data_IF_275389249808
#
_entry.id   IF_275389249808
#
_cell.length_a   1.000
_cell.length_b   1.000
_cell.length_c   1.000
_cell.angle_alpha   90.00
_cell.angle_beta   90.00
_cell.angle_gamma   90.00
#
_symmetry.space_group_name_H-M   'P 1'
#
loop_
_entity.id
_entity.type
_entity.pdbx_description
1 polymer ?
#
# COMPACT_ATOMS: atom_id res chain seq x y z
N UNK A 1 30.91 -32.87 -8.49
CA UNK A 1 30.44 -32.13 -8.44
C UNK A 1 28.88 -32.40 -9.12
N UNK A 2 28.02 -31.39 -7.94
CA UNK A 2 26.36 -31.07 -7.70
C UNK A 2 26.12 -31.01 -9.02
N UNK A 3 25.10 -31.30 -9.85
CA UNK A 3 24.64 -30.05 -10.57
C UNK A 3 23.38 -29.71 -9.89
N UNK A 4 22.96 -30.07 -8.71
CA UNK A 4 21.95 -29.35 -7.81
C UNK A 4 21.93 -29.24 -6.28
N UNK A 5 22.02 -28.34 -5.96
CA UNK A 5 21.84 -28.37 -4.19
C UNK A 5 20.38 -28.38 -3.51
N UNK A 6 20.08 -29.58 -3.14
CA UNK A 6 18.76 -29.57 -1.91
C UNK A 6 19.18 -28.96 -0.74
N UNK A 7 18.34 -27.36 -0.65
CA UNK A 7 18.81 -27.01 0.68
C UNK A 7 17.65 -27.51 1.36
N UNK A 8 17.68 -28.52 2.65
CA UNK A 8 16.85 -28.75 3.70
C UNK A 8 17.51 -29.01 4.97
N UNK A 9 18.27 -27.72 5.52
CA UNK A 9 18.82 -27.41 6.62
C UNK A 9 17.61 -27.25 7.79
N UNK A 10 16.90 -25.98 7.65
CA UNK A 10 15.80 -25.29 8.35
C UNK A 10 14.63 -25.45 7.40
N UNK A 11 13.52 -25.39 7.90
CA UNK A 11 12.20 -25.37 7.53
C UNK A 11 11.08 -24.51 8.37
N UNK A 12 9.55 -24.88 8.63
CA UNK A 12 8.75 -24.09 9.32
C UNK A 12 9.37 -24.37 10.55
N UNK A 13 8.89 -23.14 11.38
CA UNK A 13 9.50 -23.30 12.89
C UNK A 13 10.90 -22.27 13.22
N UNK A 14 11.60 -22.25 12.22
CA UNK A 14 13.07 -21.72 12.37
C UNK A 14 12.66 -19.87 12.69
N UNK A 15 13.50 -19.69 13.56
CA UNK A 15 13.53 -18.32 14.37
C UNK A 15 15.15 -17.75 14.52
N UNK A 16 15.25 -16.20 14.65
CA UNK A 16 16.91 -15.98 15.02
C UNK A 16 17.62 -16.50 13.80
N UNK A 17 19.39 -15.77 14.02
CA UNK A 17 19.93 -16.30 13.10
C UNK A 17 20.49 -17.92 13.07
N UNK A 18 20.89 -17.90 11.90
CA UNK A 18 21.48 -19.63 12.28
C UNK A 18 22.80 -19.93 13.03
N UNK A 19 23.06 -20.31 13.49
CA UNK A 19 24.45 -20.64 14.36
C UNK A 19 24.96 -21.92 13.82
N UNK A 20 26.71 -21.92 14.47
CA UNK A 20 27.55 -22.85 13.87
C UNK A 20 26.74 -24.26 14.55
N UNK A 21 27.07 -25.70 13.69
CA UNK A 21 27.76 -25.93 11.98
C UNK A 21 26.74 -25.39 11.22
N UNK A 22 25.39 -24.87 11.13
CA UNK A 22 24.79 -24.53 10.21
C UNK A 22 24.67 -23.12 9.50
N UNK A 23 25.21 -21.84 10.13
CA UNK A 23 25.86 -21.14 9.43
C UNK A 23 26.57 -21.20 8.59
N UNK A 24 27.64 -21.81 8.59
CA UNK A 24 28.69 -22.44 7.52
C UNK A 24 28.30 -22.68 6.25
N UNK A 25 27.32 -24.17 6.67
CA UNK A 25 26.48 -24.79 5.30
C UNK A 25 26.10 -23.91 4.81
N UNK A 26 25.00 -23.04 5.32
CA UNK A 26 24.36 -21.80 4.36
C UNK A 26 25.52 -21.15 3.55
N UNK A 27 26.28 -20.35 4.28
CA UNK A 27 27.15 -19.60 3.39
C UNK A 27 28.16 -20.27 2.44
N UNK A 28 27.81 -21.78 2.31
CA UNK A 28 28.79 -22.12 1.29
C UNK A 28 27.70 -23.06 0.39
N UNK A 29 26.69 -23.04 0.73
CA UNK A 29 25.25 -22.94 -0.31
C UNK A 29 25.28 -21.77 -0.95
N UNK A 30 25.44 -20.41 -0.08
CA UNK A 30 25.28 -19.34 -0.89
C UNK A 30 26.48 -19.30 -2.09
N UNK A 31 27.64 -19.60 -2.19
CA UNK A 31 29.11 -19.50 -2.76
C UNK A 31 29.02 -20.59 -4.12
N UNK A 32 27.67 -21.39 -4.01
CA UNK A 32 27.80 -22.57 -4.99
C UNK A 32 26.67 -21.88 -5.79
N UNK A 33 27.57 -22.00 -7.19
CA UNK A 33 27.08 -21.47 -8.78
C UNK A 33 26.19 -22.57 -9.07
N UNK A 34 25.50 -23.51 -8.67
CA UNK A 34 24.59 -24.65 -9.08
C UNK A 34 22.96 -23.89 -8.52
N UNK A 35 21.86 -24.26 -9.03
CA UNK A 35 20.75 -24.51 -8.19
C UNK A 35 20.28 -24.67 -7.58
N UNK A 36 19.67 -23.67 -6.62
CA UNK A 36 19.39 -24.57 -5.35
C UNK A 36 17.71 -24.45 -5.23
N UNK A 37 17.30 -25.51 -4.59
CA UNK A 37 15.99 -25.88 -4.40
C UNK A 37 15.73 -25.94 -2.90
N UNK A 38 14.95 -25.34 -2.04
CA UNK A 38 14.74 -25.15 -1.06
C UNK A 38 13.50 -25.84 -0.42
N UNK A 39 13.98 -27.02 -0.09
CA UNK A 39 12.26 -27.24 1.28
C UNK A 39 11.98 -26.94 1.94
N UNK A 40 10.40 -26.75 1.89
CA UNK A 40 9.48 -25.68 3.02
C UNK A 40 9.94 -24.09 2.47
N UNK A 41 10.77 -23.93 3.27
CA UNK A 41 11.25 -22.59 3.43
C UNK A 41 12.99 -22.40 2.87
N UNK A 42 13.36 -21.43 2.19
CA UNK A 42 15.32 -20.94 2.57
C UNK A 42 15.61 -21.32 3.56
N UNK A 43 16.98 -21.75 4.30
CA UNK A 43 17.48 -22.02 5.24
C UNK A 43 18.09 -20.61 5.65
N UNK A 44 17.35 -19.82 6.46
CA UNK A 44 17.93 -18.99 7.36
C UNK A 44 16.55 -17.61 7.20
N UNK A 45 15.57 -18.11 6.66
CA UNK A 45 13.91 -16.77 6.56
C UNK A 45 13.15 -17.87 7.32
N UNK A 46 13.28 -16.59 8.53
CA UNK A 46 11.88 -16.77 9.31
C UNK A 46 10.89 -17.19 8.55
N UNK A 47 9.57 -18.58 9.01
CA UNK A 47 8.15 -18.67 7.88
C UNK A 47 7.22 -17.61 8.42
N UNK A 48 7.54 -17.02 9.81
CA UNK A 48 5.86 -16.11 9.73
C UNK A 48 6.42 -14.49 9.79
N UNK A 49 7.70 -14.55 9.48
CA UNK A 49 7.80 -12.79 9.50
C UNK A 49 8.21 -12.26 8.14
N UNK A 50 9.47 -13.85 7.61
CA UNK A 50 10.28 -13.18 6.30
C UNK A 50 11.70 -12.45 6.26
N UNK A 51 11.49 -12.49 8.57
CA UNK A 51 13.18 -11.74 8.85
C UNK A 51 14.28 -12.87 8.46
N UNK A 52 15.38 -12.33 8.15
CA UNK A 52 16.32 -12.80 7.83
C UNK A 52 17.56 -11.98 8.58
N UNK A 53 18.11 -12.91 9.64
CA UNK A 53 19.18 -12.49 11.05
C UNK A 53 20.04 -12.70 10.50
N UNK A 54 20.66 -13.52 9.37
CA UNK A 54 22.29 -14.17 9.11
C UNK A 54 22.70 -14.58 7.85
N UNK A 55 23.25 -15.74 7.68
CA UNK A 55 23.12 -15.86 6.27
C UNK A 55 22.01 -17.08 5.84
N UNK A 56 21.51 -16.60 4.69
CA UNK A 56 20.30 -17.07 4.43
C UNK A 56 21.10 -17.93 2.76
N UNK A 57 20.31 -18.86 2.51
CA UNK A 57 20.24 -19.19 1.06
C UNK A 57 18.92 -18.89 0.56
N UNK A 58 19.86 -18.05 -0.80
CA UNK A 58 18.95 -18.01 -1.58
C UNK A 58 18.66 -19.10 -2.89
N UNK A 59 17.14 -19.23 -2.63
CA UNK A 59 16.60 -20.65 -3.72
C UNK A 59 16.63 -19.80 -4.90
N UNK A 60 16.69 -20.75 -6.11
CA UNK A 60 15.48 -20.73 -7.37
C UNK A 60 14.53 -21.09 -7.13
N UNK A 61 14.45 -22.67 -6.53
CA UNK A 61 12.74 -22.75 -6.49
C UNK A 61 13.05 -22.93 -4.58
N UNK A 62 11.26 -22.40 -4.12
CA UNK A 62 11.02 -23.20 -2.92
C UNK A 62 9.49 -24.06 -2.93
N UNK A 63 9.90 -25.54 -2.99
CA UNK A 63 8.94 -26.55 -2.65
C UNK A 63 8.04 -25.72 -1.49
N UNK A 64 7.26 -25.45 -1.49
CA UNK A 64 6.89 -25.23 0.18
C UNK A 64 5.65 -26.48 0.60
N UNK A 65 5.45 -26.75 1.79
CA UNK A 65 4.37 -28.28 2.46
C UNK A 65 3.22 -27.87 2.68
N UNK A 66 2.56 -28.15 1.84
CA UNK A 66 0.74 -28.03 2.20
C UNK A 66 0.19 -26.61 1.82
N UNK A 67 0.70 -25.28 1.90
CA UNK A 67 0.20 -23.95 2.21
C UNK A 67 1.69 -23.17 2.16
N UNK A 68 1.24 -21.88 1.75
CA UNK A 68 2.00 -21.09 1.56
C UNK A 68 2.49 -20.33 3.26
N UNK A 69 3.67 -19.73 3.39
CA UNK A 69 4.18 -19.18 4.56
C UNK A 69 4.45 -17.75 4.51
N UNK A 70 3.67 -16.98 5.52
CA UNK A 70 3.91 -15.77 5.37
C UNK A 70 5.37 -14.92 5.30
N UNK A 71 6.20 -15.81 5.15
CA UNK A 71 7.96 -15.42 5.27
C UNK A 71 8.49 -15.77 3.65
N UNK A 72 7.89 -16.50 2.83
CA UNK A 72 7.85 -16.65 1.54
C UNK A 72 7.52 -15.19 0.88
N UNK A 73 6.26 -14.70 1.13
CA UNK A 73 5.70 -13.72 0.42
C UNK A 73 6.40 -12.49 1.03
N UNK A 74 6.80 -12.23 1.93
CA UNK A 74 7.15 -10.78 3.02
C UNK A 74 8.53 -10.44 2.46
N UNK A 75 8.72 -9.57 2.30
CA UNK A 75 10.39 -8.94 2.40
C UNK A 75 10.79 -9.00 3.72
N UNK A 76 12.15 -9.11 3.90
CA UNK A 76 13.33 -9.38 2.68
C UNK A 76 13.01 -10.82 2.44
N UNK A 77 12.20 -11.75 3.08
CA UNK A 77 12.38 -13.62 2.67
C UNK A 77 12.07 -13.47 1.75
N UNK A 78 10.93 -13.10 1.06
CA UNK A 78 10.01 -13.54 -0.33
C UNK A 78 11.42 -13.23 -1.37
N UNK A 79 12.72 -12.44 -0.84
CA UNK A 79 13.88 -12.40 -2.15
C UNK A 79 14.82 -13.43 -1.89
N UNK A 80 14.60 -14.26 -1.33
CA UNK A 80 15.36 -15.80 -1.29
C UNK A 80 14.49 -16.61 -1.71
N UNK A 81 12.90 -16.45 -1.88
CA UNK A 81 12.29 -17.69 -2.29
C UNK A 81 12.00 -18.05 -3.29
N UNK A 82 12.75 -17.47 -4.50
CA UNK A 82 12.96 -17.70 -5.91
C UNK A 82 10.73 -18.24 -6.45
N UNK A 83 10.95 -19.52 -7.14
CA UNK A 83 9.83 -19.59 -7.51
C UNK A 83 9.15 -20.97 -6.89
N UNK A 84 7.75 -20.08 -6.33
CA UNK A 84 7.32 -21.04 -5.30
C UNK A 84 6.38 -22.11 -5.94
N UNK A 85 6.56 -23.65 -5.63
CA UNK A 85 5.84 -24.59 -5.77
C UNK A 85 5.44 -25.17 -4.33
N UNK A 86 3.43 -24.83 -4.46
CA UNK A 86 3.40 -25.85 -3.08
C UNK A 86 2.94 -26.91 -3.28
N UNK A 87 3.58 -28.16 -2.43
CA UNK A 87 3.23 -29.47 -2.52
C UNK A 87 2.75 -29.84 -1.67
N UNK A 88 1.73 -30.64 -2.20
CA UNK A 88 0.33 -30.95 -1.29
C UNK A 88 1.10 -32.77 -0.56
N UNK A 89 1.13 -32.78 0.76
CA UNK A 89 1.63 -33.53 1.61
C UNK A 89 0.74 -34.67 2.41
N UNK A 90 -0.88 -34.41 2.13
CA UNK A 90 -1.69 -34.97 2.34
C UNK A 90 -2.27 -34.31 4.11
N UNK A 91 -2.02 -32.65 4.11
CA UNK A 91 -2.76 -32.41 5.26
C UNK A 91 -3.93 -31.76 4.88
N UNK A 92 -4.85 -32.46 5.44
CA UNK A 92 -6.42 -31.76 5.40
C UNK A 92 -6.80 -30.53 5.10
N UNK A 93 -7.39 -30.18 4.06
CA UNK A 93 -7.65 -28.92 3.40
C UNK A 93 -8.69 -28.07 5.11
N UNK A 94 -9.25 -28.46 5.71
CA UNK A 94 -10.13 -27.71 7.07
C UNK A 94 -8.93 -27.43 8.07
N UNK A 95 -7.62 -28.27 8.11
CA UNK A 95 -7.00 -27.74 9.01
C UNK A 95 -5.59 -26.60 8.25
N UNK A 96 -5.95 -26.21 6.98
CA UNK A 96 -5.25 -25.34 6.47
C UNK A 96 -6.32 -24.06 6.17
N UNK A 97 -5.44 -22.66 6.87
CA UNK A 97 -6.15 -21.55 6.86
C UNK A 97 -7.23 -21.24 8.35
N UNK A 98 -7.45 -20.17 8.61
CA UNK A 98 -8.39 -19.41 9.54
C UNK A 98 -8.17 -18.22 9.78
N UNK A 99 -8.80 -17.91 11.09
CA UNK A 99 -9.10 -16.02 10.98
C UNK A 99 -7.78 -15.45 11.57
N UNK A 100 -7.71 -14.63 10.24
CA UNK A 100 -6.40 -13.76 10.90
C UNK A 100 -5.15 -14.28 10.01
N UNK A 101 -5.28 -15.65 9.30
CA UNK A 101 -4.40 -15.96 8.50
C UNK A 101 -4.00 -14.32 7.02
N UNK A 102 -2.94 -14.59 6.62
CA UNK A 102 -2.20 -13.67 5.28
C UNK A 102 -3.25 -14.17 4.09
N UNK A 103 -4.34 -13.36 3.70
CA UNK A 103 -4.39 -13.37 2.46
C UNK A 103 -3.35 -13.16 1.01
N UNK A 104 -3.89 -13.85 -0.08
CA UNK A 104 -3.53 -13.64 -1.24
C UNK A 104 -4.22 -13.10 -1.91
N UNK A 105 -4.98 -11.75 -1.86
CA UNK A 105 -5.81 -11.29 -3.00
C UNK A 105 -5.60 -11.45 -4.58
N UNK A 106 -6.17 -12.15 -5.72
CA UNK A 106 -5.96 -12.71 -7.20
C UNK A 106 -6.81 -11.77 -7.40
N UNK A 107 -7.21 -11.46 -8.61
CA UNK A 107 -7.51 -11.07 -10.04
C UNK A 107 -9.37 -11.34 -9.62
N UNK A 108 -9.65 -12.97 -9.21
CA UNK A 108 -10.73 -12.75 -8.86
C UNK A 108 -11.44 -12.26 -7.71
N UNK A 109 -10.75 -12.19 -6.69
CA UNK A 109 -10.73 -11.36 -5.71
C UNK A 109 -11.52 -9.71 -5.46
N UNK A 110 -10.29 -9.48 -6.24
CA UNK A 110 -10.70 -7.86 -6.55
C UNK A 110 -11.74 -7.77 -7.52
N UNK A 111 -11.84 -8.53 -8.48
CA UNK A 111 -13.58 -8.66 -9.42
C UNK A 111 -14.41 -8.66 -8.75
N UNK A 112 -14.89 -9.32 -7.65
CA UNK A 112 -15.83 -9.72 -6.68
C UNK A 112 -16.33 -8.59 -6.09
N UNK A 113 -14.88 -7.61 -5.58
CA UNK A 113 -14.85 -6.29 -5.04
C UNK A 113 -15.27 -5.21 -5.70
N UNK A 114 -15.22 -5.06 -6.59
CA UNK A 114 -14.85 -4.03 -7.70
C UNK A 114 -16.60 -3.41 -7.59
N UNK A 115 -16.57 -2.25 -7.63
CA UNK A 115 -17.72 -1.47 -7.85
C UNK A 115 -18.34 -1.59 -9.29
N UNK A 116 -19.17 -1.88 -9.61
CA UNK A 116 -19.82 -2.79 -10.80
C UNK A 116 -20.18 -1.24 -11.38
N UNK A 117 -19.83 -0.88 -12.79
CA UNK A 117 -20.92 0.11 -13.34
C UNK A 117 -22.04 -0.46 -14.49
N UNK A 118 -22.76 0.38 -14.03
CA UNK A 118 -24.65 -0.08 -14.55
C UNK A 118 -24.91 1.21 -15.66
N UNK A 119 -25.61 1.03 -16.38
CA UNK A 119 -26.69 1.41 -17.43
C UNK A 119 -27.11 2.98 -16.79
N UNK A 120 -27.70 2.90 -15.74
CA UNK A 120 -28.43 3.77 -14.78
C UNK A 120 -27.58 4.31 -14.16
N UNK A 121 -25.90 4.62 -14.08
CA UNK A 121 -25.54 5.26 -12.96
C UNK A 121 -25.36 6.13 -13.68
N UNK A 122 -25.03 7.33 -12.69
CA UNK A 122 -25.47 8.93 -12.90
C UNK A 122 -23.91 8.94 -11.59
N UNK A 123 -23.58 10.66 -12.29
CA UNK A 123 -22.25 11.40 -11.44
C UNK A 123 -22.08 11.39 -9.85
N UNK A 124 -23.72 10.94 -9.31
CA UNK A 124 -23.82 10.90 -7.39
C UNK A 124 -23.68 9.62 -7.22
N UNK A 125 -23.89 8.40 -8.08
CA UNK A 125 -24.45 7.48 -7.52
C UNK A 125 -22.39 6.83 -7.71
N UNK A 126 -21.50 7.44 -7.78
CA UNK A 126 -20.19 7.10 -8.16
C UNK A 126 -19.09 7.55 -7.55
N UNK A 127 -20.30 8.31 -6.22
CA UNK A 127 -19.23 8.41 -5.18
C UNK A 127 -18.89 10.19 -4.85
N UNK A 128 -18.47 10.56 -4.32
CA UNK A 128 -17.90 12.15 -4.13
C UNK A 128 -16.65 12.09 -3.36
N UNK A 129 -15.47 12.41 -3.77
CA UNK A 129 -14.01 12.54 -3.34
C UNK A 129 -13.74 13.18 -2.95
N UNK A 130 -12.93 13.90 -1.84
CA UNK A 130 -12.47 15.73 -1.82
C UNK A 130 -11.02 15.31 -1.28
N UNK A 131 -10.10 15.35 -2.29
CA UNK A 131 -8.72 15.53 -1.88
C UNK A 131 -8.08 17.05 -1.49
N UNK A 132 -7.88 16.83 -0.07
CA UNK A 132 -6.71 18.17 0.69
C UNK A 132 -5.90 17.55 0.16
N UNK A 133 -4.73 18.25 -0.42
CA UNK A 133 -3.77 17.92 -0.82
C UNK A 133 -2.65 18.98 -1.57
N UNK A 134 -1.54 19.17 -1.91
CA UNK A 134 -1.00 20.34 -2.51
C UNK A 134 -0.16 21.66 -1.90
N UNK A 135 0.81 22.07 -2.26
CA UNK A 135 1.18 23.61 -1.32
C UNK A 135 1.56 23.95 -2.90
N UNK A 136 2.13 24.96 -2.65
CA UNK A 136 3.00 25.94 -3.77
C UNK A 136 4.00 25.17 -4.41
N UNK A 137 4.48 24.28 -3.20
CA UNK A 137 5.98 23.81 -3.51
C UNK A 137 6.01 22.62 -4.21
N UNK A 138 4.64 21.38 -3.78
CA UNK A 138 4.21 20.52 -4.33
C UNK A 138 2.30 20.58 -4.93
N UNK A 139 2.54 21.41 -5.66
CA UNK A 139 1.26 21.19 -6.67
C UNK A 139 1.30 20.16 -7.31
N UNK A 140 2.41 19.36 -8.01
CA UNK A 140 1.86 18.06 -8.42
C UNK A 140 1.36 16.83 -7.55
N UNK A 141 1.80 16.66 -6.62
CA UNK A 141 0.82 15.98 -5.29
C UNK A 141 -0.75 15.70 -5.49
N UNK A 142 -1.05 17.15 -5.67
CA UNK A 142 -2.67 17.15 -5.91
C UNK A 142 -2.96 17.01 -7.26
N UNK A 143 -2.46 16.95 -8.02
CA UNK A 143 -2.66 16.64 -9.43
C UNK A 143 -2.84 15.29 -9.44
N UNK A 144 -1.48 14.27 -9.16
CA UNK A 144 -1.35 12.67 -8.70
C UNK A 144 -2.63 12.21 -8.37
N UNK A 145 -2.58 12.52 -6.88
CA UNK A 145 -3.79 12.44 -6.57
C UNK A 145 -5.57 12.42 -6.80
N UNK A 146 -5.66 13.31 -7.42
CA UNK A 146 -6.61 13.71 -7.76
C UNK A 146 -6.90 12.78 -9.36
N UNK A 147 -6.04 12.93 -10.42
CA UNK A 147 -5.80 11.74 -11.36
C UNK A 147 -6.04 10.17 -11.10
N UNK A 148 -5.53 9.87 -9.65
CA UNK A 148 -5.35 8.24 -9.52
C UNK A 148 -7.23 8.24 -8.85
N UNK A 149 -7.94 9.22 -8.40
CA UNK A 149 -9.16 8.91 -7.97
C UNK A 149 -10.04 9.25 -9.52
N UNK A 150 -9.77 9.83 -10.45
CA UNK A 150 -10.49 10.02 -11.58
C UNK A 150 -10.64 8.81 -12.34
N UNK A 151 -9.28 8.16 -12.22
CA UNK A 151 -9.19 6.62 -12.88
C UNK A 151 -9.99 5.72 -12.34
N UNK A 152 -9.85 5.87 -11.09
CA UNK A 152 -10.54 5.13 -9.72
C UNK A 152 -12.14 5.08 -9.99
N UNK A 153 -12.83 5.71 -11.28
CA UNK A 153 -14.67 6.26 -11.33
C UNK A 153 -15.06 6.88 -10.37
N UNK A 154 -14.60 7.83 -9.67
CA UNK A 154 -15.43 8.42 -8.54
C UNK A 154 -16.18 9.74 -9.60
N UNK A 155 -17.70 9.60 -9.25
CA UNK A 155 -18.41 10.48 -9.66
C UNK A 155 -18.22 11.87 -9.39
N UNK A 156 -17.54 12.41 -9.14
CA UNK A 156 -17.03 13.81 -8.53
C UNK A 156 -15.54 13.74 -7.71
N UNK A 157 -14.70 14.29 -8.15
CA UNK A 157 -13.20 14.68 -7.81
C UNK A 157 -13.50 16.43 -6.74
N UNK A 158 -13.54 16.63 -5.85
CA UNK A 158 -13.02 17.83 -5.60
C UNK A 158 -11.20 18.05 -4.94
N UNK A 159 -10.49 18.79 -5.73
CA UNK A 159 -9.30 19.48 -5.24
C UNK A 159 -9.95 20.11 -4.21
N UNK A 160 -9.64 20.27 -2.89
CA UNK A 160 -9.06 21.24 -1.86
C UNK A 160 -7.77 21.67 -1.80
N UNK A 161 -7.72 22.75 -2.50
CA UNK A 161 -6.26 23.18 -2.31
C UNK A 161 -6.30 24.70 -1.91
N UNK A 162 -4.69 25.02 -1.85
CA UNK A 162 -4.21 26.50 -1.26
C UNK A 162 -4.76 27.35 -2.45
N UNK A 163 -5.56 28.04 -2.55
CA UNK A 163 -5.85 29.26 -3.67
C UNK A 163 -4.37 29.51 -4.12
N UNK A 164 -3.27 30.00 -4.04
CA UNK A 164 -1.79 29.79 -4.28
C UNK A 164 -1.76 28.36 -5.93
N UNK A 165 -2.59 27.78 -5.49
CA UNK A 165 -2.36 26.80 -6.18
C UNK A 165 -3.62 25.81 -7.03
N UNK A 166 -5.26 27.28 -7.07
CA UNK A 166 -5.87 26.50 -7.32
C UNK A 166 -5.97 26.93 -9.13
N UNK A 167 -5.29 27.41 -9.97
CA UNK A 167 -5.45 27.38 -11.50
C UNK A 167 -4.25 26.26 -12.01
N UNK A 168 -3.09 25.86 -11.22
CA UNK A 168 -2.42 24.72 -11.95
C UNK A 168 -3.56 23.84 -11.56
N UNK A 169 -4.19 23.02 -10.79
CA UNK A 169 -4.90 21.86 -10.72
C UNK A 169 -6.40 22.58 -11.72
N UNK A 170 -6.67 23.82 -12.15
CA UNK A 170 -7.44 23.69 -12.92
C UNK A 170 -7.32 23.24 -14.68
N UNK A 171 -5.54 23.93 -14.78
CA UNK A 171 -5.28 23.52 -16.19
C UNK A 171 -4.98 22.16 -16.62
N UNK A 172 -4.50 21.55 -15.36
CA UNK A 172 -4.05 20.05 -15.19
C UNK A 172 -5.12 19.07 -15.63
N UNK A 173 -5.97 19.37 -14.86
CA UNK A 173 -7.42 18.48 -14.35
C UNK A 173 -8.50 19.05 -14.99
N UNK A 174 -8.91 19.08 -16.34
CA UNK A 174 -10.27 20.18 -16.48
C UNK A 174 -11.72 19.33 -16.04
N UNK A 175 -11.47 17.96 -15.78
CA UNK A 175 -12.09 17.41 -15.00
C UNK A 175 -12.87 16.73 -13.22
N UNK A 176 -11.81 17.73 -12.21
CA UNK A 176 -11.59 18.20 -11.27
C UNK A 176 -12.31 19.19 -11.01
N UNK A 177 -13.04 19.67 -9.55
CA UNK A 177 -14.02 20.94 -9.38
C UNK A 177 -12.98 21.24 -8.56
N UNK A 178 -12.14 22.42 -8.20
CA UNK A 178 -11.36 22.78 -7.56
C UNK A 178 -11.86 23.74 -6.53
N UNK A 179 -11.60 23.97 -5.48
CA UNK A 179 -12.30 24.45 -4.30
C UNK A 179 -11.35 25.04 -3.64
N UNK A 180 -10.76 26.34 -4.18
CA UNK A 180 -9.81 26.62 -3.16
C UNK A 180 -10.08 27.27 -2.25
N UNK A 181 -9.38 27.07 -1.01
CA UNK A 181 -9.40 27.93 0.01
C UNK A 181 -8.06 28.91 0.60
N UNK A 182 -8.20 29.39 1.25
CA UNK A 182 -7.03 31.04 2.06
C UNK A 182 -5.79 29.88 2.15
N UNK A 183 -4.61 30.25 1.49
CA UNK A 183 -3.25 30.02 2.06
C UNK A 183 -2.15 30.74 2.74
N UNK A 184 -1.66 30.40 3.49
CA UNK A 184 -0.54 31.20 4.22
C UNK A 184 0.60 31.68 3.31
N UNK A 185 1.13 32.74 4.05
CA UNK A 185 2.34 33.36 2.65
C UNK A 185 3.27 32.54 1.94
N UNK A 186 3.66 31.12 2.96
CA UNK A 186 4.65 30.16 2.06
C UNK A 186 3.18 29.24 1.22
N UNK A 187 2.10 29.38 1.07
CA UNK A 187 1.19 28.66 -0.23
C UNK A 187 1.08 27.13 0.21
N UNK A 188 1.09 27.10 1.88
CA UNK A 188 0.47 26.21 2.42
C UNK A 188 -0.88 26.56 2.72
N UNK A 189 -1.79 25.60 3.09
CA UNK A 189 -3.14 25.33 3.55
C UNK A 189 -2.67 25.99 5.18
N UNK A 190 -4.22 27.35 5.26
CA UNK A 190 -3.95 28.05 6.16
C UNK A 190 -5.48 28.14 6.91
N UNK A 191 -6.28 27.89 6.36
CA UNK A 191 -7.65 28.14 6.98
C UNK A 191 -8.26 26.19 7.74
N UNK A 192 -8.60 25.70 8.60
CA UNK A 192 -9.01 24.88 9.35
C UNK A 192 -11.02 24.57 8.86
N UNK A 193 -11.10 26.03 9.21
CA UNK A 193 -12.94 26.24 8.71
C UNK A 193 -12.95 26.19 7.63
N UNK A 194 -12.12 26.88 6.76
CA UNK A 194 -12.75 26.41 4.85
C UNK A 194 -12.66 25.59 4.43
N UNK A 195 -11.51 24.45 5.17
CA UNK A 195 -11.35 22.99 4.32
C UNK A 195 -12.37 22.42 4.86
N UNK A 196 -12.82 22.75 6.25
CA UNK A 196 -13.90 21.77 7.05
C UNK A 196 -15.22 21.80 6.10
N UNK A 197 -15.73 23.00 5.20
CA UNK A 197 -16.71 23.55 5.21
C UNK A 197 -16.43 22.52 3.39
N UNK A 198 -15.41 22.71 3.06
CA UNK A 198 -15.17 22.33 1.56
C UNK A 198 -15.23 20.90 1.46
N UNK A 199 -14.96 19.76 2.69
CA UNK A 199 -14.94 18.44 2.21
C UNK A 199 -16.36 18.21 2.93
N UNK A 200 -17.18 19.33 3.18
CA UNK A 200 -18.16 18.72 4.34
C UNK A 200 -19.72 17.56 3.32
N UNK A 201 -19.65 17.75 2.09
CA UNK A 201 -20.51 17.17 1.12
C UNK A 201 -19.51 15.82 0.28
N UNK A 202 -18.94 15.35 1.04
CA UNK A 202 -17.86 14.33 0.22
C UNK A 202 -18.09 13.00 1.40
N UNK A 203 -18.61 12.05 0.20
CA UNK A 203 -18.38 10.57 0.67
C UNK A 203 -17.31 9.88 0.97
N UNK A 204 -15.96 10.35 1.02
CA UNK A 204 -14.57 10.11 1.63
C UNK A 204 -13.80 11.32 0.97
N UNK A 205 -12.73 11.15 1.95
CA UNK A 205 -11.78 12.58 1.17
C UNK A 205 -10.41 11.71 2.20
N UNK A 206 -9.26 12.20 1.08
CA UNK A 206 -8.26 12.09 0.90
C UNK A 206 -7.08 12.72 1.52
N UNK A 207 -6.02 13.03 2.58
CA UNK A 207 -5.41 14.03 2.79
C UNK A 207 -3.84 13.63 3.16
N UNK A 208 -3.23 14.70 2.89
CA UNK A 208 -1.67 14.52 3.56
C UNK A 208 -0.72 15.10 2.15
N UNK A 209 -1.05 13.97 0.53
CA UNK A 209 0.12 14.37 -0.42
C UNK A 209 0.41 15.42 -0.21
N UNK A 210 1.88 16.21 -0.30
CA UNK A 210 2.36 17.58 -0.74
C UNK A 210 1.77 18.60 0.12
N UNK A 211 1.18 18.77 1.40
CA UNK A 211 0.31 19.72 2.23
C UNK A 211 1.50 20.05 2.91
N UNK A 212 2.51 19.69 3.29
CA UNK A 212 3.88 19.97 4.10
C UNK A 212 3.07 19.87 5.97
N UNK A 213 4.54 20.20 6.77
CA UNK A 213 4.03 20.21 7.89
C UNK A 213 3.90 21.19 9.02
N UNK A 214 3.50 22.51 8.07
CA UNK A 214 3.59 23.90 8.76
C UNK A 214 2.36 24.08 9.77
N UNK A 215 2.47 24.87 10.64
CA UNK A 215 0.84 25.25 11.49
C UNK A 215 0.53 24.92 10.73
N UNK A 216 -0.27 25.70 9.94
CA UNK A 216 -1.59 25.48 9.04
C UNK A 216 -1.79 24.04 8.44
N UNK A 217 -0.92 23.50 8.22
CA UNK A 217 -1.50 21.91 7.48
C UNK A 217 -1.58 21.15 8.57
N UNK A 218 -0.68 21.65 9.97
CA UNK A 218 -1.25 20.39 10.67
C UNK A 218 -2.13 20.61 11.62
N UNK A 219 -2.77 21.49 11.73
CA UNK A 219 -4.36 22.22 12.07
C UNK A 219 -4.91 21.54 11.26
N UNK A 220 -4.94 21.68 10.13
CA UNK A 220 -6.14 21.10 9.44
C UNK A 220 -5.91 19.72 8.90
N UNK A 221 -5.27 18.99 9.34
CA UNK A 221 -4.55 17.31 8.95
C UNK A 221 -5.60 17.23 10.42
N UNK A 222 -5.03 17.57 11.35
CA UNK A 222 -5.98 17.34 13.23
C UNK A 222 -7.84 17.42 13.20
N UNK A 223 -7.67 18.94 12.84
CA UNK A 223 -9.21 18.72 12.79
C UNK A 223 -10.29 17.76 11.70
N UNK A 224 -9.58 17.85 10.22
CA UNK A 224 -10.07 16.28 9.43
C UNK A 224 -9.66 14.91 10.34
N UNK A 225 -9.23 14.72 10.91
CA UNK A 225 -9.18 13.33 11.94
C UNK A 225 -10.22 13.50 12.86
N UNK A 226 -10.08 14.59 13.55
CA UNK A 226 -11.03 14.56 14.98
C UNK A 226 -12.68 15.10 14.46
N UNK A 227 -12.72 15.82 13.48
CA UNK A 227 -14.36 16.59 13.31
C UNK A 227 -14.84 15.93 12.15
N UNK A 228 -14.43 15.10 11.38
CA UNK A 228 -14.98 14.47 9.93
C UNK A 228 -15.70 13.46 10.21
N UNK A 229 -17.30 12.74 9.76
CA UNK A 229 -17.54 11.68 9.90
C UNK A 229 -17.31 10.76 8.37
N UNK A 230 -17.08 11.51 7.48
CA UNK A 230 -16.94 10.77 6.32
C UNK A 230 -15.80 9.72 6.76
N UNK A 231 -15.63 8.64 6.00
CA UNK A 231 -14.16 7.92 5.38
C UNK A 231 -13.06 8.61 5.25
N UNK A 232 -12.01 8.51 5.98
CA UNK A 232 -10.72 9.16 5.52
C UNK A 232 -9.65 8.04 4.92
N UNK A 233 -8.60 8.65 4.05
CA UNK A 233 -7.63 8.08 3.63
C UNK A 233 -6.23 9.09 3.99
N UNK A 234 -5.27 8.91 5.14
CA UNK A 234 -4.10 9.61 5.67
C UNK A 234 -2.86 9.35 5.04
N UNK A 235 -1.94 9.63 4.24
CA UNK A 235 -1.16 9.59 3.72
C UNK A 235 -0.12 11.19 3.34
N UNK A 236 1.36 10.08 3.57
CA UNK A 236 2.09 11.15 3.13
C UNK A 236 2.28 12.37 4.42
N UNK A 237 2.38 13.67 4.13
CA UNK A 237 2.72 14.80 5.32
C UNK A 237 1.08 14.70 6.36
N UNK A 238 0.16 13.97 6.07
CA UNK A 238 -0.88 13.78 6.83
C UNK A 238 -0.60 12.97 8.34
N UNK A 239 0.44 11.78 7.68
CA UNK A 239 0.64 10.96 8.14
C UNK A 239 1.84 11.56 9.25
N UNK A 240 2.63 12.31 8.47
CA UNK A 240 3.75 12.77 9.58
C UNK A 240 3.16 13.89 10.53
N UNK A 241 2.46 14.61 10.50
CA UNK A 241 1.64 14.92 11.58
C UNK A 241 1.33 14.12 12.69
N UNK A 242 1.19 13.06 12.59
CA UNK A 242 0.92 12.14 14.01
C UNK A 242 2.48 12.12 15.01
N UNK A 243 3.28 12.28 13.75
CA UNK A 243 4.95 11.39 14.26
C UNK A 243 4.90 11.79 15.95
N UNK A 244 5.61 10.93 16.89
CA UNK A 244 5.36 11.16 18.04
C UNK A 244 4.12 11.64 19.11
N UNK A 245 3.19 11.86 18.10
CA UNK A 245 1.65 11.63 18.91
C UNK A 245 0.66 10.63 18.15
N UNK A 246 0.68 10.09 17.99
CA UNK A 246 -0.52 8.95 17.23
C UNK A 246 -1.48 8.74 18.15
N UNK A 247 -1.85 9.30 19.33
CA UNK A 247 -3.00 9.08 20.18
C UNK A 247 -4.41 9.61 19.20
N UNK A 248 -4.82 10.74 18.69
CA UNK A 248 -5.67 11.43 17.76
C UNK A 248 -6.08 10.24 16.95
N UNK A 249 -5.14 9.59 16.22
CA UNK A 249 -5.94 8.26 15.18
C UNK A 249 -6.73 7.48 16.12
N UNK A 250 -6.21 7.39 17.28
CA UNK A 250 -6.91 6.29 17.70
C UNK A 250 -8.39 6.32 18.66
N UNK A 251 -8.42 7.95 18.89
CA UNK A 251 -9.85 8.75 19.18
C UNK A 251 -10.75 8.35 18.09
N UNK A 252 -10.58 8.49 16.72
CA UNK A 252 -11.27 8.45 15.48
C UNK A 252 -11.98 7.46 15.07
N UNK A 253 -13.11 6.99 15.22
CA UNK A 253 -14.58 6.50 15.45
C UNK A 253 -14.43 6.33 13.68
N UNK A 254 -15.03 7.02 12.70
CA UNK A 254 -15.05 6.42 11.55
C UNK A 254 -14.12 6.32 11.11
N UNK A 255 -14.40 5.30 9.49
CA UNK A 255 -13.08 4.53 8.89
C UNK A 255 -11.93 5.32 8.40
N UNK A 256 -10.96 4.84 9.11
CA UNK A 256 -9.46 5.53 8.26
C UNK A 256 -8.18 4.10 7.65
N UNK A 257 -8.08 4.60 6.55
CA UNK A 257 -7.04 3.78 5.80
C UNK A 257 -5.88 5.15 6.22
N UNK A 258 -4.84 4.25 6.56
CA UNK A 258 -3.50 4.91 6.51
C UNK A 258 -2.60 3.83 5.56
N UNK A 259 -1.69 4.87 4.66
CA UNK A 259 -1.49 4.46 3.41
C UNK A 259 0.48 4.75 3.51
N UNK A 260 1.18 4.00 5.02
CA UNK A 260 2.56 4.69 5.22
C UNK A 260 3.80 3.92 4.43
N UNK A 261 4.73 4.27 3.98
CA UNK A 261 5.89 3.93 3.24
C UNK A 261 6.58 3.53 4.70
N UNK A 262 7.80 2.57 4.67
CA UNK A 262 8.30 2.35 6.06
C UNK A 262 8.95 3.46 6.93
N UNK A 263 9.25 4.67 6.03
CA UNK A 263 9.75 5.91 7.08
C UNK A 263 8.72 6.30 7.64
N UNK A 264 7.63 6.30 7.42
CA UNK A 264 6.38 6.82 7.71
C UNK A 264 6.02 6.05 8.90
N UNK A 265 6.17 4.86 8.15
CA UNK A 265 5.66 3.62 9.83
C UNK A 265 6.53 4.17 10.87
N UNK A 266 7.78 3.89 10.47
CA UNK A 266 8.53 4.47 11.65
C UNK A 266 8.99 4.90 12.30
N UNK A 267 8.53 6.49 12.09
CA UNK A 267 7.96 7.96 12.51
C UNK A 267 6.56 7.77 13.32
N UNK A 268 5.40 7.04 13.06
CA UNK A 268 4.50 6.77 13.56
C UNK A 268 4.37 5.57 14.85
N UNK A 269 5.60 4.26 14.66
CA UNK A 269 5.77 3.69 16.12
C UNK A 269 6.55 4.15 16.40
N UNK A 270 7.19 5.28 16.29
CA UNK A 270 8.66 4.91 17.02
C UNK A 270 10.13 4.12 17.05
N UNK A 271 9.63 3.64 15.85
CA UNK A 271 10.72 2.84 15.30
C UNK A 271 11.73 3.02 14.07
N UNK A 272 12.86 2.53 14.26
CA UNK A 272 13.42 2.83 12.99
C UNK A 272 13.10 1.83 11.43
N UNK A 273 13.63 2.41 10.59
CA UNK A 273 13.16 1.61 9.49
C UNK A 273 13.82 0.26 9.44
N UNK A 274 14.66 -0.01 9.56
CA UNK A 274 15.61 -1.08 9.48
C UNK A 274 14.20 -2.17 10.86
N UNK A 275 13.56 -2.23 11.64
CA UNK A 275 12.81 -2.61 12.50
C UNK A 275 11.34 -2.72 11.60
N UNK A 276 11.11 -1.99 11.03
CA UNK A 276 9.81 -1.61 10.22
C UNK A 276 10.02 -2.88 9.10
N UNK A 277 10.72 -2.66 8.69
CA UNK A 277 11.28 -3.95 7.42
C UNK A 277 11.84 -5.30 7.96
N UNK A 278 12.69 -5.74 9.16
CA UNK A 278 12.05 -6.67 9.43
C UNK A 278 11.41 -7.81 10.27
N UNK A 279 10.28 -6.64 10.65
CA UNK A 279 8.64 -7.39 10.87
C UNK A 279 7.48 -6.63 9.94
N UNK A 280 7.56 -6.63 9.11
CA UNK A 280 6.52 -5.88 8.19
C UNK A 280 5.08 -6.06 8.56
N UNK A 281 5.21 -7.35 9.35
CA UNK A 281 3.24 -7.79 9.29
C UNK A 281 3.19 -7.51 10.72
N UNK A 282 3.89 -6.96 11.75
CA UNK A 282 3.94 -7.08 12.98
C UNK A 282 3.86 -5.19 12.87
N UNK A 283 4.91 -4.71 12.36
CA UNK A 283 4.54 -3.38 11.82
C UNK A 283 3.17 -2.90 11.13
N UNK A 284 2.73 -3.32 10.40
CA UNK A 284 1.34 -3.01 9.53
C UNK A 284 0.29 -3.53 10.46
N UNK A 285 0.59 -4.42 11.79
CA UNK A 285 -0.76 -4.67 12.50
C UNK A 285 -0.83 -3.82 13.99
N UNK A 286 0.55 -3.49 14.20
CA UNK A 286 0.50 -2.70 15.08
C UNK A 286 0.33 -1.30 14.51
N UNK A 287 0.26 -0.66 13.26
CA UNK A 287 -0.27 0.72 12.69
C UNK A 287 -1.75 0.51 12.48
N UNK A 288 -2.23 -0.56 11.96
CA UNK A 288 -3.68 -0.90 12.30
C UNK A 288 -4.43 -1.16 13.50
N UNK A 289 -3.94 -0.77 14.45
CA UNK A 289 -3.90 -0.57 15.92
C UNK A 289 -4.33 0.89 16.12
N UNK A 290 -3.73 1.40 15.17
CA UNK A 290 -3.82 3.28 15.79
C UNK A 290 -5.47 3.61 14.24
N UNK A 291 -5.36 3.10 13.37
CA UNK A 291 -6.55 3.22 12.48
C UNK A 291 -7.35 1.98 12.13
N UNK A 292 -8.75 2.26 11.08
CA UNK A 292 -9.16 0.90 10.97
C UNK A 292 -8.54 0.14 9.94
N UNK A 293 -7.39 0.59 9.28
CA UNK A 293 -6.74 -0.44 8.43
C UNK A 293 -5.65 0.43 7.99
N UNK A 294 -4.55 -0.54 7.82
CA UNK A 294 -3.01 -0.17 7.42
C UNK A 294 -2.59 -0.32 6.11
N UNK A 295 -2.04 0.10 4.79
CA UNK A 295 -1.80 0.01 3.60
C UNK A 295 -0.40 -0.14 3.86
N UNK A 296 0.80 -0.75 4.37
CA UNK A 296 2.03 -0.88 4.24
C UNK A 296 2.72 -0.91 3.05
N UNK A 297 3.25 0.18 2.20
CA UNK A 297 3.33 0.43 1.28
C UNK A 297 5.29 -0.26 0.92
N UNK A 298 5.08 -1.23 -0.20
CA UNK A 298 6.41 -1.64 -0.38
C UNK A 298 6.40 -3.05 -1.29
N UNK A 299 7.84 -3.27 -2.04
CA UNK A 299 7.69 -4.46 -2.58
C UNK A 299 6.55 -5.73 -1.40
N UNK A 300 5.44 -6.05 -2.56
CA UNK A 300 4.72 -7.22 -1.83
C UNK A 300 4.02 -6.49 -0.64
N UNK A 301 2.44 -5.46 -0.49
CA UNK A 301 2.43 -4.48 -0.15
C UNK A 301 1.49 -5.10 0.79
N UNK A 302 1.72 -4.75 2.19
CA UNK A 302 0.41 -5.24 3.24
C UNK A 302 -0.63 -4.82 3.39
N UNK A 303 -1.66 -5.18 3.35
CA UNK A 303 -3.11 -4.14 3.81
C UNK A 303 -4.29 -5.04 5.09
N UNK A 304 -3.52 -4.17 6.23
CA UNK A 304 -3.97 -5.10 7.26
C UNK A 304 -5.18 -3.91 7.91
N UNK A 305 -5.77 -4.90 8.63
CA UNK A 305 -7.03 -4.40 9.41
C UNK A 305 -7.13 -5.45 10.46
N UNK A 306 -7.92 -4.89 11.51
CA UNK A 306 -8.26 -5.59 12.76
C UNK A 306 -8.78 -7.32 12.34
N UNK A 307 -9.56 -7.81 11.41
CA UNK A 307 -9.77 -9.40 11.14
C UNK A 307 -9.35 -9.40 9.88
N UNK A 308 -8.73 -8.96 9.32
CA UNK A 308 -8.14 -9.29 8.32
C UNK A 308 -6.72 -9.30 7.84
N UNK A 309 -5.61 -9.90 7.08
CA UNK A 309 -4.64 -9.54 6.65
C UNK A 309 -4.33 -9.62 4.81
N UNK A 310 -3.76 -9.27 4.17
CA UNK A 310 -4.00 -9.41 3.05
C UNK A 310 -1.98 -8.92 2.40
N UNK A 311 -2.00 -9.88 1.27
CA UNK A 311 -0.54 -9.30 1.05
C UNK A 311 -0.90 -9.29 -0.68
N UNK A 312 -0.40 -8.22 -1.00
CA UNK A 312 -1.03 -7.36 -2.43
C UNK A 312 0.38 -7.81 -3.10
N UNK A 313 0.60 -9.31 -4.36
CA UNK A 313 1.74 -9.34 -4.65
C UNK A 313 2.07 -8.41 -6.07
N UNK A 314 1.32 -8.37 -6.58
CA UNK A 314 1.31 -6.50 -7.58
C UNK A 314 1.80 -5.85 -7.87
N UNK A 315 3.18 -5.62 -8.64
CA UNK A 315 4.32 -4.51 -8.52
C UNK A 315 5.56 -4.68 -8.72
N UNK A 316 6.14 -3.56 -9.34
CA UNK A 316 7.63 -3.62 -9.42
C UNK A 316 8.39 -2.51 -9.38
N UNK A 317 9.35 -2.49 -9.79
CA UNK A 317 10.36 -1.45 -9.46
C UNK A 317 10.11 -0.23 -10.09
N UNK A 318 9.34 -0.24 -10.91
CA UNK A 318 9.02 0.63 -11.99
C UNK A 318 7.94 1.85 -10.95
N UNK A 319 7.44 1.52 -9.95
CA UNK A 319 6.54 2.16 -8.76
C UNK A 319 7.56 2.64 -7.78
N UNK A 320 9.00 2.52 -7.88
CA UNK A 320 10.06 3.42 -6.63
C UNK A 320 10.18 4.65 -7.43
N UNK A 321 9.33 5.05 -7.27
CA UNK A 321 9.25 6.66 -8.15
C UNK A 321 8.41 7.62 -7.02
N UNK A 322 8.53 9.37 -6.80
CA UNK A 322 8.12 10.21 -6.03
C UNK A 322 6.75 10.23 -6.57
N UNK A 323 5.33 10.56 -6.12
CA UNK A 323 4.44 10.79 -6.57
C UNK A 323 3.70 9.19 -6.92
N UNK A 324 3.94 8.32 -6.63
CA UNK A 324 3.14 6.56 -6.73
C UNK A 324 2.72 6.74 -5.84
N UNK A 325 2.57 6.73 -4.75
CA UNK A 325 1.92 6.96 -3.39
C UNK A 325 0.64 7.80 -3.71
N UNK A 326 0.87 9.12 -4.03
CA UNK A 326 -0.66 10.11 -4.11
C UNK A 326 -1.27 9.57 -5.34
N UNK A 327 -0.75 8.74 -6.31
CA UNK A 327 -1.60 8.13 -6.88
C UNK A 327 -2.78 6.92 -6.34
N UNK A 328 -2.08 6.09 -5.83
CA UNK A 328 -2.81 5.06 -4.82
C UNK A 328 -3.60 5.79 -3.61
N UNK A 329 -2.96 6.78 -2.88
CA UNK A 329 -4.15 7.48 -2.31
C UNK A 329 -5.28 7.79 -2.74
N UNK A 330 -4.93 9.05 -3.35
CA UNK A 330 -6.43 8.91 -5.05
C UNK A 330 -7.34 7.50 -5.36
N UNK A 331 -6.70 6.77 -5.37
CA UNK A 331 -7.37 5.51 -5.76
C UNK A 331 -8.29 4.90 -5.04
N UNK A 332 -7.60 5.09 -3.84
CA UNK A 332 -8.12 4.36 -2.15
C UNK A 332 -9.62 5.28 -1.48
N UNK A 333 -9.34 6.56 -2.13
CA UNK A 333 -10.38 7.67 -1.94
C UNK A 333 -11.66 7.18 -2.97
N UNK A 334 -11.18 6.91 -3.85
CA UNK A 334 -12.59 7.09 -4.59
C UNK A 334 -13.06 5.87 -4.12
N UNK A 335 -12.21 4.57 -4.22
CA UNK A 335 -12.94 3.83 -4.26
C UNK A 335 -13.94 3.61 -2.56
N UNK A 336 -13.42 4.10 -1.27
CA UNK A 336 -14.11 4.38 -0.19
C UNK A 336 -15.15 5.17 -0.52
N UNK A 337 -14.90 6.19 -1.64
CA UNK A 337 -16.27 7.14 -1.83
C UNK A 337 -17.26 6.13 -2.44
N UNK A 338 -17.10 5.32 -2.94
CA UNK A 338 -18.06 4.36 -3.72
C UNK A 338 -18.61 2.89 -3.00
N UNK A 339 -18.09 3.05 -1.39
CA UNK A 339 -18.94 2.68 -0.66
C UNK A 339 -17.83 0.90 0.00
N UNK A 340 -16.75 1.07 -0.72
CA UNK A 340 -15.59 0.47 -0.09
C UNK A 340 -15.31 0.62 1.28
N UNK A 341 -15.32 -0.92 1.97
CA UNK A 341 -14.66 -0.80 3.40
C UNK A 341 -13.46 -0.22 2.83
N UNK A 342 -12.07 0.19 4.01
CA UNK A 342 -10.75 0.63 3.85
C UNK A 342 -10.26 -0.30 3.44
N UNK A 343 -10.30 -1.79 4.34
CA UNK A 343 -9.63 -2.86 3.54
C UNK A 343 -9.84 -3.65 2.39
N UNK A 344 -10.92 -3.38 1.52
CA UNK A 344 -11.47 -3.80 0.20
C UNK A 344 -10.80 -2.44 -0.35
N UNK A 345 -10.81 -1.31 -0.17
CA UNK A 345 -10.52 0.26 -0.68
C UNK A 345 -8.85 -0.48 -1.04
N UNK A 346 -8.34 -0.64 0.04
CA UNK A 346 -6.97 -0.77 0.10
C UNK A 346 -6.07 -1.88 -0.76
N UNK A 347 -6.90 -2.77 -0.64
CA UNK A 347 -6.62 -4.33 -1.37
C UNK A 347 -6.79 -4.15 -2.91
N UNK A 348 -7.63 -3.55 -3.18
CA UNK A 348 -8.22 -3.04 -4.85
C UNK A 348 -7.58 -2.02 -5.04
N UNK A 349 -7.50 -0.75 -4.64
CA UNK A 349 -6.06 -0.06 -5.12
C UNK A 349 -4.83 -0.54 -5.49
N UNK A 350 -3.89 -1.38 -4.23
CA UNK A 350 -2.59 -1.81 -4.12
C UNK A 350 -2.64 -2.56 -5.33
N UNK A 351 -3.58 -3.70 -5.69
CA UNK A 351 -3.60 -4.50 -6.77
C UNK A 351 -3.45 -3.90 -8.08
N UNK A 352 -4.31 -2.73 -8.41
CA UNK A 352 -4.57 -2.50 -9.22
C UNK A 352 -3.37 -1.31 -9.48
N UNK A 353 -3.10 -0.92 -8.73
CA UNK A 353 -1.49 -0.16 -8.98
C UNK A 353 -0.71 -0.86 -9.29
N UNK A 354 -0.41 -1.52 -8.76
CA UNK A 354 0.56 -2.74 -8.88
C UNK A 354 0.81 -3.10 -10.26
N UNK A 355 -0.35 -4.00 -10.74
CA UNK A 355 -0.36 -3.91 -12.11
C UNK A 355 0.26 -3.10 -12.80
N UNK A 356 -0.86 -1.77 -12.57
CA UNK A 356 -0.31 -0.73 -13.66
C UNK A 356 0.89 -0.21 -13.74
N UNK A 357 1.53 -0.44 -12.87
CA UNK A 357 3.11 -0.36 -12.85
C UNK A 357 4.22 -1.63 -13.45
N UNK A 358 3.80 -2.94 -13.20
CA UNK A 358 3.82 -4.00 -14.15
C UNK A 358 3.59 -3.60 -15.81
N UNK A 359 2.31 -3.58 -15.91
CA UNK A 359 2.20 -3.02 -17.50
C UNK A 359 3.21 -1.42 -18.22
N UNK A 360 2.77 -0.74 -17.09
CA UNK A 360 3.60 -0.01 -17.75
C UNK A 360 4.90 0.43 -17.68
N UNK A 361 6.03 -0.46 -16.80
CA UNK A 361 7.23 -0.64 -16.67
C UNK A 361 7.39 -1.61 -18.08
N UNK A 362 6.79 -2.84 -18.30
CA UNK A 362 6.89 -3.66 -19.50
C UNK A 362 6.72 -2.94 -21.15
N UNK A 363 5.82 -1.90 -20.91
CA UNK A 363 5.71 -0.97 -22.34
C UNK A 363 6.53 0.11 -22.58
N UNK A 364 7.25 1.30 -21.49
CA UNK A 364 7.93 2.03 -21.46
C UNK A 364 8.91 1.63 -20.79
N UNK A 365 9.67 0.64 -20.34
CA UNK A 365 10.88 0.30 -19.21
C UNK A 365 11.01 0.75 -17.87
N UNK A 366 10.60 -0.12 -17.24
CA UNK A 366 10.85 0.47 -15.87
C UNK A 366 11.65 1.78 -15.19
N UNK A 367 12.63 1.72 -16.52
CA UNK A 367 13.65 2.58 -16.05
C UNK A 367 13.04 4.34 -16.31
N UNK A 368 12.17 4.37 -17.51
CA UNK A 368 11.53 5.35 -17.98
C UNK A 368 10.33 6.11 -17.71
N UNK A 369 9.35 4.39 -16.95
CA UNK A 369 8.17 4.81 -16.41
C UNK A 369 8.15 5.85 -15.01
N UNK A 370 6.93 6.52 -15.35
CA UNK A 370 7.14 8.30 -14.10
C UNK A 370 5.72 7.64 -13.52
N UNK A 371 5.45 8.04 -12.31
CA UNK A 371 4.33 8.14 -11.45
C UNK A 371 3.25 8.67 -12.27
N UNK A 372 2.94 9.59 -13.18
CA UNK A 372 2.36 10.14 -14.33
C UNK A 372 1.84 9.47 -15.05
N UNK A 373 2.59 8.58 -15.85
CA UNK A 373 2.21 7.21 -16.23
C UNK A 373 0.92 6.55 -15.90
N UNK A 374 1.44 5.61 -14.55
CA UNK A 374 0.26 4.94 -13.66
C UNK A 374 -1.02 5.25 -13.81
N UNK A 375 -1.38 6.48 -14.03
CA UNK A 375 -3.19 6.56 -14.61
C UNK A 375 -3.50 6.18 -15.86
N UNK A 376 -2.66 5.99 -16.89
CA UNK A 376 -2.75 5.77 -18.06
C UNK A 376 -2.83 4.06 -18.36
N UNK A 377 -2.12 3.34 -17.78
CA UNK A 377 -2.13 1.74 -17.44
C UNK A 377 -3.43 1.31 -16.47
N UNK A 378 -3.66 2.34 -15.86
CA UNK A 378 -5.27 1.54 -15.10
C UNK A 378 -5.83 0.95 -15.69
N UNK A 379 -6.71 1.38 -16.59
CA UNK A 379 -7.61 0.64 -17.67
C UNK A 379 -7.16 -0.87 -18.02
N UNK A 380 -6.30 -1.15 -18.43
CA UNK A 380 -5.68 -2.15 -18.64
C UNK A 380 -5.74 -2.85 -17.24
N UNK A 381 -5.06 -2.71 -16.69
CA UNK A 381 -5.01 -3.01 -15.08
C UNK A 381 -6.71 -3.83 -14.81
N UNK A 382 -7.59 -2.64 -15.07
CA UNK A 382 -9.28 -3.00 -14.88
C UNK A 382 -9.72 -3.77 -15.63
N UNK A 383 -9.13 -3.84 -16.61
CA UNK A 383 -9.81 -4.83 -17.82
C UNK A 383 -9.30 -6.07 -18.06
N UNK A 384 -7.79 -6.44 -17.06
CA UNK A 384 -7.60 -7.51 -16.44
C UNK A 384 -8.18 -8.57 -16.06
N UNK A 385 -8.43 -7.64 -14.71
CA UNK A 385 -9.64 -8.07 -13.47
C UNK A 385 -10.57 -8.58 -14.03
N UNK A 386 -11.47 -7.36 -15.17
CA UNK A 386 -12.56 -8.12 -15.32
C UNK A 386 -12.51 -9.33 -16.70
N UNK A 387 -11.53 -9.76 -16.50
CA UNK A 387 -11.39 -10.79 -17.40
C UNK A 387 -11.66 -10.25 -19.55
N UNK A 388 -11.12 -9.36 -19.53
CA UNK A 388 -11.11 -8.34 -20.87
C UNK A 388 -9.55 -8.53 -21.55
#
# INVERSE_FOLDING_TARGET
>A
TAAVVVDAIFGFGFTGPPRKPYAEAIEAIGLSEVPVISADVPSGVDSDTGAVRGPVVRANVTVTFSALKPGLLVYPGAAHAGEIVVADIGVPSALLGGPGDLEVPDAADIRAVLPPVRADDHKGSRGRVAVVAGSLQYAGAAVLTAMGALRMGAGYVYAVVPDAIGDVIRAALPNVLVRAVPSAADGSLASVSAVLAAVADADAVVVGPGITTGEGPTAVVRALVAETGQPLVLDADGLNVFAGDPQPLLERRSPLLITPHPGEAGRLLAADVAAVQEDRIGAAAALAGLASVCLLKGPHTLVVGRQRRGVVLAGSGALARAGSGDVLAGMAGALMAQGLSPYEAGVVAAHLHGRAGELGGLALTEMCFTSADIPTFLPDAVREVLGG
#
